data_IF_867102199239
#
_entry.id   IF_867102199239
#
_cell.length_a   1.000
_cell.length_b   1.000
_cell.length_c   1.000
_cell.angle_alpha   90.00
_cell.angle_beta   90.00
_cell.angle_gamma   90.00
#
_symmetry.space_group_name_H-M   'P 1'
#
loop_
_entity.id
_entity.type
_entity.pdbx_description
1 polymer ?
#
# COMPACT_ATOMS: atom_id res chain seq x y z
N UNK A 1 -0.02 -17.37 -3.21
CA UNK A 1 -0.24 -16.46 -3.85
C UNK A 1 -1.85 -16.14 -3.88
N UNK A 2 -2.75 -15.50 -3.34
CA UNK A 2 -4.30 -15.19 -3.24
C UNK A 2 -4.26 -13.81 -3.93
N UNK A 3 -4.92 -13.89 -5.25
CA UNK A 3 -5.26 -12.65 -5.86
C UNK A 3 -6.60 -11.48 -5.01
N UNK A 4 -6.42 -10.59 -4.78
CA UNK A 4 -7.60 -9.95 -4.45
C UNK A 4 -8.27 -8.92 -5.25
N UNK A 5 -9.44 -8.85 -5.41
CA UNK A 5 -10.33 -7.52 -6.20
C UNK A 5 -9.30 -6.32 -5.70
N UNK A 6 -9.41 -5.37 -6.93
CA UNK A 6 -9.01 -4.06 -6.71
C UNK A 6 -10.11 -3.47 -6.18
N UNK A 7 -10.08 -2.43 -5.28
CA UNK A 7 -10.57 -1.46 -4.53
C UNK A 7 -10.05 -0.24 -4.09
N UNK A 8 -10.73 0.75 -4.66
CA UNK A 8 -9.93 2.11 -4.47
C UNK A 8 -10.52 2.66 -2.98
N UNK A 9 -10.04 3.06 -2.14
CA UNK A 9 -10.50 4.05 -0.87
C UNK A 9 -10.44 5.14 -1.35
N UNK A 10 -11.97 5.90 -1.10
CA UNK A 10 -11.93 7.37 -1.33
C UNK A 10 -11.81 8.48 0.11
N UNK A 11 -11.28 9.74 0.03
CA UNK A 11 -10.82 10.12 1.00
C UNK A 11 -12.61 10.78 0.84
N UNK A 12 -12.80 11.24 2.74
CA UNK A 12 -14.12 11.73 2.54
C UNK A 12 -14.09 13.44 2.55
N UNK A 13 -12.73 13.76 2.60
CA UNK A 13 -12.74 15.01 2.45
C UNK A 13 -11.70 15.40 1.05
N UNK A 14 -12.06 15.24 -0.17
CA UNK A 14 -11.82 15.01 -1.38
C UNK A 14 -11.55 16.62 -1.71
N UNK A 15 -12.47 17.36 -1.61
CA UNK A 15 -12.32 19.53 -1.70
C UNK A 15 -11.31 19.41 -1.29
N UNK A 16 -10.51 18.70 -0.25
CA UNK A 16 -8.88 19.66 0.78
C UNK A 16 -8.37 19.00 0.14
N UNK A 17 -7.18 19.92 -0.57
CA UNK A 17 -5.77 19.40 -1.40
C UNK A 17 -4.98 18.89 0.22
N UNK A 18 -4.57 17.72 -0.30
CA UNK A 18 -3.99 16.79 1.16
C UNK A 18 -2.72 17.47 1.38
N UNK A 19 -1.82 17.72 0.23
CA UNK A 19 -0.17 18.52 0.46
C UNK A 19 0.01 19.92 -0.40
N UNK A 20 0.06 20.79 0.09
CA UNK A 20 0.47 22.47 -0.02
C UNK A 20 1.36 22.38 -1.08
N UNK A 21 2.73 21.23 -1.08
CA UNK A 21 3.81 21.03 -2.46
C UNK A 21 3.74 19.38 -3.21
N UNK A 22 3.14 18.78 -2.73
CA UNK A 22 3.47 17.46 -3.58
C UNK A 22 2.18 17.61 -4.60
N UNK A 23 2.60 16.49 -5.32
CA UNK A 23 1.58 16.07 -6.48
C UNK A 23 0.32 15.51 -6.32
N UNK A 24 -0.92 16.27 -6.86
CA UNK A 24 -1.79 16.38 -6.81
C UNK A 24 -2.64 14.40 -6.44
N UNK A 25 -1.81 13.80 -6.93
CA UNK A 25 -2.33 11.83 -6.48
C UNK A 25 -2.02 11.65 -5.30
N UNK A 26 -1.05 12.36 -4.53
CA UNK A 26 -0.54 12.06 -3.18
C UNK A 26 -1.48 11.96 -1.86
N UNK A 27 -1.64 11.17 -1.33
CA UNK A 27 -2.87 10.84 -0.61
C UNK A 27 -4.25 10.42 -1.01
N UNK A 28 -4.12 9.96 -2.33
CA UNK A 28 -5.38 9.45 -2.99
C UNK A 28 -4.89 8.06 -4.09
N UNK A 29 -3.80 7.17 -3.28
CA UNK A 29 -2.99 6.02 -3.78
C UNK A 29 -3.46 5.51 -3.12
N UNK A 30 -4.67 5.04 -1.86
CA UNK A 30 -4.70 3.92 -1.11
C UNK A 30 -5.78 3.34 -2.00
N UNK A 31 -5.65 1.90 -1.72
CA UNK A 31 -6.03 0.59 -1.78
C UNK A 31 -6.12 -0.90 -1.44
N UNK A 32 -7.48 -1.59 -2.05
CA UNK A 32 -7.28 -3.16 -1.40
C UNK A 32 -6.81 -3.32 -2.75
N UNK A 33 -5.83 -4.53 -2.26
CA UNK A 33 -5.84 -5.74 -3.31
C UNK A 33 -5.84 -5.00 -5.10
N UNK A 34 -5.44 -6.13 -5.91
CA UNK A 34 -4.85 -5.79 -7.07
C UNK A 34 -3.29 -6.07 -7.15
N UNK A 35 -2.38 -5.15 -7.72
CA UNK A 35 -0.57 -4.80 -7.79
C UNK A 35 -0.55 -3.88 -6.53
N UNK A 36 0.69 -3.79 -6.25
CA UNK A 36 0.93 -3.23 -5.28
C UNK A 36 2.03 -2.05 -5.90
N UNK A 37 1.67 -0.62 -5.69
CA UNK A 37 2.42 0.05 -6.69
C UNK A 37 4.09 0.61 -6.35
N UNK A 38 4.86 0.68 -7.24
CA UNK A 38 5.93 0.80 -7.24
C UNK A 38 7.11 -0.56 -6.79
N UNK A 39 6.36 -1.49 -6.45
CA UNK A 39 7.08 -2.93 -5.91
C UNK A 39 6.59 -3.89 -7.15
N UNK A 40 7.64 -5.01 -8.06
CA UNK A 40 6.92 -5.88 -8.76
C UNK A 40 6.87 -6.89 -7.94
N UNK A 41 5.88 -7.79 -8.60
CA UNK A 41 5.45 -9.18 -8.14
C UNK A 41 6.28 -10.46 -7.75
N UNK A 42 7.88 -10.23 -8.14
CA UNK A 42 8.65 -10.79 -8.65
C UNK A 42 9.48 -10.72 -6.69
N UNK A 43 9.22 -9.47 -6.30
CA UNK A 43 9.49 -8.59 -4.95
C UNK A 43 8.73 -9.13 -3.44
N UNK A 44 7.43 -9.25 -4.34
CA UNK A 44 5.99 -10.05 -2.93
C UNK A 44 7.40 -10.61 -2.04
N UNK A 45 6.88 -10.12 -0.82
CA UNK A 45 7.75 -11.01 0.78
C UNK A 45 7.22 -12.84 0.60
N UNK A 46 8.20 -13.56 0.88
CA UNK A 46 7.74 -15.08 1.40
C UNK A 46 6.79 -15.25 2.89
N UNK A 47 6.46 -15.73 3.15
CA UNK A 47 6.09 -16.02 4.46
C UNK A 47 6.98 -16.98 5.07
N UNK A 48 7.72 -16.17 6.39
CA UNK A 48 8.66 -17.16 6.79
C UNK A 48 8.13 -18.29 7.69
N UNK A 49 6.89 -18.57 7.35
CA UNK A 49 6.59 -19.99 8.37
C UNK A 49 6.12 -21.20 7.24
N UNK A 50 5.51 -20.84 6.29
CA UNK A 50 5.52 -21.85 5.49
C UNK A 50 6.03 -21.87 3.26
N UNK A 51 6.86 -20.81 3.36
CA UNK A 51 7.83 -20.04 2.62
C UNK A 51 7.03 -19.90 1.37
N UNK A 52 5.71 -19.33 1.37
CA UNK A 52 4.71 -19.37 0.25
C UNK A 52 4.77 -17.62 -0.21
N UNK A 53 4.50 -17.27 -1.52
CA UNK A 53 4.73 -15.70 -1.73
C UNK A 53 3.22 -15.56 -1.29
N UNK A 54 3.47 -14.33 -0.22
CA UNK A 54 2.33 -13.40 0.42
C UNK A 54 1.73 -12.85 -0.87
N UNK A 55 0.30 -12.07 -0.38
CA UNK A 55 -0.87 -11.95 -1.14
C UNK A 55 -0.95 -10.04 -0.70
N UNK A 56 -0.08 -9.45 -1.78
CA UNK A 56 -0.42 -7.93 -1.91
C UNK A 56 -2.30 -7.82 -1.13
N UNK A 57 -2.31 -7.46 -0.03
CA UNK A 57 -3.60 -6.69 0.64
C UNK A 57 -4.31 -5.35 0.17
N UNK A 58 -3.28 -4.44 0.27
CA UNK A 58 -3.70 -3.22 0.51
C UNK A 58 -2.32 -2.54 0.81
N UNK A 59 -2.73 -1.44 -0.29
CA UNK A 59 -1.44 -0.04 0.31
C UNK A 59 -2.16 1.26 0.78
N UNK A 60 -1.49 2.15 1.75
CA UNK A 60 -1.96 3.53 2.26
C UNK A 60 -1.02 4.24 2.20
N UNK A 61 -1.26 5.59 1.79
CA UNK A 61 -1.05 6.35 1.22
C UNK A 61 -0.38 7.37 2.07
N UNK A 62 0.70 8.38 2.04
CA UNK A 62 0.76 9.55 2.68
C UNK A 62 -0.64 10.66 3.16
N UNK A 63 -1.02 10.70 4.44
CA UNK A 63 -2.25 11.27 4.58
C UNK A 63 -2.45 12.78 4.45
N UNK A 64 -1.33 14.00 4.76
CA UNK A 64 -1.12 14.75 4.55
C UNK A 64 0.73 15.60 4.86
N UNK A 65 0.55 16.84 5.19
CA UNK A 65 1.88 17.46 5.37
C UNK A 65 2.82 17.18 6.64
N UNK A 66 1.18 16.93 7.55
CA UNK A 66 2.03 16.66 9.22
C UNK A 66 2.22 15.17 9.05
N UNK A 67 1.37 14.17 8.32
CA UNK A 67 1.07 12.58 8.43
C UNK A 67 1.95 12.10 7.34
N UNK A 68 3.23 12.42 7.15
CA UNK A 68 3.81 11.72 5.90
C UNK A 68 4.63 10.63 6.28
N UNK A 69 4.84 9.96 5.30
CA UNK A 69 5.25 8.66 5.48
C UNK A 69 6.68 8.77 4.35
N UNK A 70 7.56 9.17 4.79
CA UNK A 70 9.32 9.84 4.64
C UNK A 70 8.90 10.68 3.70
N UNK A 71 9.38 10.43 2.16
CA UNK A 71 8.61 11.71 0.96
C UNK A 71 7.71 11.37 0.28
N UNK A 72 6.11 11.95 0.98
CA UNK A 72 5.10 10.99 0.13
C UNK A 72 4.86 9.54 -0.41
N UNK A 73 5.98 8.44 0.49
CA UNK A 73 5.69 7.40 0.52
C UNK A 73 4.23 6.95 0.41
N UNK A 74 4.26 5.75 0.56
CA UNK A 74 3.32 4.61 0.51
C UNK A 74 3.56 3.09 1.31
N UNK A 75 2.77 2.73 2.02
CA UNK A 75 2.95 1.44 3.03
C UNK A 75 2.18 0.75 2.26
N UNK A 76 2.58 -0.71 1.37
CA UNK A 76 2.05 -1.64 0.86
C UNK A 76 1.83 -2.84 1.94
N UNK A 77 1.13 -3.56 2.35
CA UNK A 77 0.64 -4.91 3.68
C UNK A 77 0.67 -5.88 2.77
N UNK A 78 0.84 -7.24 2.71
CA UNK A 78 1.27 -8.08 1.99
C UNK A 78 0.93 -9.56 3.28
N UNK A 79 -0.41 -10.14 3.18
CA UNK A 79 -0.93 -11.40 3.96
C UNK A 79 -0.55 -12.65 3.36
N UNK A 80 -0.44 -13.26 4.55
CA UNK A 80 -0.43 -14.89 3.89
C UNK A 80 -1.74 -15.88 4.76
N UNK A 81 -2.65 -15.90 3.68
CA UNK A 81 -3.98 -16.92 4.12
C UNK A 81 -3.82 -18.01 5.00
N UNK A 82 -2.40 -18.71 4.74
CA UNK A 82 -2.62 -19.94 5.13
C UNK A 82 -1.91 -19.84 6.47
N UNK A 83 -1.26 -19.43 7.17
CA UNK A 83 -0.58 -18.76 8.73
C UNK A 83 -1.26 -17.67 8.98
N UNK A 84 -1.49 -16.64 8.92
CA UNK A 84 -2.06 -15.48 9.17
C UNK A 84 -1.06 -15.12 9.51
N UNK A 85 -0.42 -14.54 8.63
CA UNK A 85 1.03 -13.34 8.77
C UNK A 85 0.84 -12.44 8.17
N UNK A 86 1.42 -11.14 8.07
CA UNK A 86 1.55 -9.84 7.46
C UNK A 86 2.95 -9.48 7.70
N UNK A 87 3.34 -8.59 6.52
CA UNK A 87 4.78 -8.26 6.20
C UNK A 87 4.69 -6.98 5.68
N UNK A 88 4.69 -5.87 6.10
CA UNK A 88 4.94 -4.46 5.42
C UNK A 88 6.12 -3.83 4.65
N UNK A 89 5.91 -3.25 3.91
CA UNK A 89 6.98 -2.77 2.82
C UNK A 89 6.77 -1.11 2.58
N UNK A 90 7.73 0.11 2.69
CA UNK A 90 7.03 1.46 2.86
C UNK A 90 7.93 1.69 1.78
N UNK A 91 7.71 2.19 0.85
CA UNK A 91 8.31 2.93 -0.61
C UNK A 91 8.15 4.16 -0.38
N UNK A 92 9.20 4.96 -0.74
CA UNK A 92 9.10 6.33 -1.11
C UNK A 92 10.11 6.79 -2.23
N UNK A 93 9.56 7.23 -3.38
CA UNK A 93 10.56 7.94 -4.34
C UNK A 93 11.78 9.25 -4.22
#
# INVERSE_FOLDING_TARGET
MKELPEIFLKRMDENKKPFEYADSNIGFRNKIGGKADFISESEYPLCHECNNRMSFYGQLDSIDDENIIADCGLISVFVCFNCCRTQSVIVSS
#
